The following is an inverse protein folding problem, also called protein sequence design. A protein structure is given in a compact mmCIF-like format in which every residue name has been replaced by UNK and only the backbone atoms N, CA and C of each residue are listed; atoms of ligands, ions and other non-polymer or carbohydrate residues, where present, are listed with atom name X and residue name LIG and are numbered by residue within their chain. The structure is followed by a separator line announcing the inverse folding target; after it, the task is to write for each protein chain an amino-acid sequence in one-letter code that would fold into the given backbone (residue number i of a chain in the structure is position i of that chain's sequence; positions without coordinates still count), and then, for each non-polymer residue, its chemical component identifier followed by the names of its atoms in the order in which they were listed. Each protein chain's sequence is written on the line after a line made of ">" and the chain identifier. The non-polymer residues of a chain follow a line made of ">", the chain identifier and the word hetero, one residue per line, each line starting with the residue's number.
data_IF_529400596689
#
_entry.id   IF_529400596689
#
_cell.length_a   1.000
_cell.length_b   1.000
_cell.length_c   1.000
_cell.angle_alpha   90.00
_cell.angle_beta   90.00
_cell.angle_gamma   90.00
#
_symmetry.space_group_name_H-M   'P 1'
#
loop_
_entity.id
_entity.type
_entity.pdbx_description
1 polymer ?
#
# COMPACT_ATOMS: atom_id res chain seq x y z
N UNK A 1 -5.84 55.14 -45.47
CA UNK A 1 -5.12 54.60 -44.17
C UNK A 1 -5.50 53.57 -43.77
N UNK A 2 -5.72 52.19 -43.98
CA UNK A 2 -6.21 50.90 -43.63
C UNK A 2 -5.29 50.50 -42.08
N UNK A 3 -5.38 50.04 -41.30
CA UNK A 3 -5.35 49.32 -40.03
C UNK A 3 -5.87 48.45 -40.00
N UNK A 4 -4.65 47.00 -40.57
CA UNK A 4 -4.49 45.50 -40.17
C UNK A 4 -4.47 45.27 -38.30
N UNK A 5 -5.43 45.09 -38.10
CA UNK A 5 -6.01 44.14 -37.21
C UNK A 5 -5.43 43.04 -36.69
N UNK A 6 -4.39 42.99 -35.91
CA UNK A 6 -3.47 41.07 -35.60
C UNK A 6 -4.27 40.40 -34.85
N UNK A 7 -4.92 39.70 -34.81
CA UNK A 7 -5.99 38.21 -34.41
C UNK A 7 -5.05 37.60 -33.54
N UNK A 8 -4.65 37.56 -32.64
CA UNK A 8 -3.81 36.57 -31.09
C UNK A 8 -4.77 35.61 -31.11
N UNK A 9 -4.43 34.93 -31.92
CA UNK A 9 -4.88 32.72 -31.93
C UNK A 9 -4.43 32.45 -30.57
N UNK A 10 -4.96 32.31 -29.07
CA UNK A 10 -4.97 32.18 -28.06
C UNK A 10 -5.40 30.72 -28.09
N UNK A 11 -4.28 29.93 -28.33
CA UNK A 11 -4.35 28.33 -28.21
C UNK A 11 -4.10 27.97 -26.86
N UNK A 12 -5.46 27.44 -26.65
CA UNK A 12 -5.93 26.53 -25.54
C UNK A 12 -4.85 25.30 -25.26
N UNK A 13 -3.88 25.23 -24.97
CA UNK A 13 -3.33 23.82 -24.34
C UNK A 13 -4.12 23.05 -23.02
N UNK A 14 -5.51 22.35 -23.59
CA UNK A 14 -5.80 21.09 -22.56
C UNK A 14 -4.92 20.38 -22.53
N UNK A 15 -4.19 20.47 -20.99
CA UNK A 15 -3.27 19.53 -20.27
C UNK A 15 -4.77 19.02 -19.99
N UNK A 16 -4.39 16.98 -19.93
CA UNK A 16 -5.09 16.48 -19.60
C UNK A 16 -4.56 16.24 -18.53
N UNK A 17 -5.07 16.60 -17.20
CA UNK A 17 -4.34 16.35 -16.01
C UNK A 17 -4.81 14.82 -15.67
N UNK A 18 -3.96 13.66 -16.27
CA UNK A 18 -4.25 12.53 -15.48
C UNK A 18 -4.34 12.83 -14.12
N UNK A 19 -5.33 12.74 -13.35
CA UNK A 19 -5.84 12.55 -12.22
C UNK A 19 -5.37 10.89 -11.34
N UNK A 20 -3.77 11.26 -11.46
CA UNK A 20 -3.36 9.93 -10.47
C UNK A 20 -4.19 10.08 -9.00
N UNK A 21 -5.44 9.52 -8.67
CA UNK A 21 -5.45 9.00 -7.42
C UNK A 21 -4.39 8.23 -6.95
N UNK A 22 -4.45 9.62 -6.47
CA UNK A 22 -2.92 9.09 -5.00
C UNK A 22 -3.44 8.37 -4.03
N UNK A 23 -2.75 7.11 -3.83
CA UNK A 23 -3.54 5.78 -3.35
C UNK A 23 -3.61 6.30 -1.92
N UNK A 24 -4.17 5.22 -0.92
CA UNK A 24 -3.87 5.36 0.25
C UNK A 24 -2.45 5.22 0.90
N UNK A 25 -1.47 4.78 0.35
CA UNK A 25 -0.16 4.77 0.91
C UNK A 25 0.25 6.08 0.74
N UNK A 26 0.78 6.80 2.24
CA UNK A 26 1.08 8.62 2.33
C UNK A 26 2.74 8.42 1.69
N UNK A 27 2.92 9.48 1.80
CA UNK A 27 4.36 9.66 1.36
C UNK A 27 5.27 9.46 3.13
N UNK A 28 6.54 8.87 2.33
CA UNK A 28 7.41 8.75 3.34
C UNK A 28 7.63 9.60 4.76
N UNK A 29 7.95 11.16 3.62
CA UNK A 29 7.71 12.49 4.35
C UNK A 29 6.87 12.52 5.80
N UNK A 30 5.52 12.50 5.41
CA UNK A 30 4.49 11.73 6.47
C UNK A 30 4.17 11.08 7.36
N UNK A 31 5.39 10.15 7.40
CA UNK A 31 5.60 9.17 8.15
C UNK A 31 6.39 9.10 9.12
N UNK A 32 7.37 10.23 9.10
CA UNK A 32 8.15 10.85 10.70
C UNK A 32 9.96 10.06 10.14
N UNK A 33 10.73 10.07 9.20
CA UNK A 33 11.92 9.56 9.50
C UNK A 33 11.78 8.65 8.43
N UNK A 34 10.83 8.67 7.78
CA UNK A 34 10.96 7.36 6.37
C UNK A 34 11.05 8.61 4.93
N UNK A 35 11.70 7.91 3.91
CA UNK A 35 11.84 8.55 2.30
C UNK A 35 10.84 8.11 1.77
N UNK A 36 10.50 8.38 0.71
CA UNK A 36 10.31 7.68 -0.45
C UNK A 36 11.26 7.76 -1.06
N UNK A 37 11.43 5.87 -2.19
CA UNK A 37 12.99 5.57 -2.68
C UNK A 37 12.39 5.10 -3.90
N UNK A 38 11.52 5.49 -4.29
CA UNK A 38 11.11 5.22 -5.57
C UNK A 38 9.52 5.51 -5.95
N UNK A 39 9.12 5.59 -7.27
CA UNK A 39 7.85 5.94 -7.61
C UNK A 39 6.79 5.52 -7.18
N UNK A 40 5.44 5.33 -6.29
CA UNK A 40 4.70 4.88 -6.37
C UNK A 40 4.09 4.25 -7.39
N UNK A 41 3.54 2.59 -7.19
CA UNK A 41 2.67 2.30 -8.12
C UNK A 41 1.56 2.15 -8.19
N UNK A 42 0.69 1.16 -9.16
CA UNK A 42 -0.52 1.02 -8.78
C UNK A 42 -0.61 0.15 -10.31
N UNK A 43 -1.54 -0.75 -9.13
CA UNK A 43 -2.29 -2.14 -10.30
C UNK A 43 -4.17 -2.60 -10.04
N UNK A 44 -4.43 -2.50 -11.61
CA UNK A 44 -5.79 -3.30 -11.00
C UNK A 44 -5.74 -4.70 -11.63
N UNK A 45 -7.55 -5.07 -11.29
CA UNK A 45 -7.43 -6.27 -12.13
C UNK A 45 -6.79 -6.81 -13.40
N UNK A 46 -6.66 -6.25 -14.16
CA UNK A 46 -5.99 -6.67 -15.60
C UNK A 46 -4.71 -6.37 -15.36
N UNK A 47 -3.95 -5.77 -14.80
CA UNK A 47 -2.46 -5.25 -14.70
C UNK A 47 -1.88 -6.09 -13.63
N UNK A 48 -2.86 -6.65 -12.84
CA UNK A 48 -1.99 -7.11 -11.64
C UNK A 48 -1.47 -8.52 -11.58
N UNK A 49 -1.80 -8.99 -13.17
CA UNK A 49 -1.12 -10.26 -13.59
C UNK A 49 0.46 -10.13 -13.90
N UNK A 50 0.60 -8.57 -14.30
CA UNK A 50 1.79 -7.93 -14.46
C UNK A 50 3.01 -7.92 -13.93
N UNK A 51 2.42 -7.59 -12.81
CA UNK A 51 3.10 -7.56 -11.28
C UNK A 51 3.51 -8.76 -10.45
N UNK A 52 2.53 -9.32 -10.30
CA UNK A 52 2.30 -10.78 -9.58
C UNK A 52 2.33 -12.11 -10.70
N UNK A 53 3.62 -12.51 -10.88
CA UNK A 53 3.52 -13.72 -11.64
C UNK A 53 2.81 -15.12 -10.68
N UNK A 54 1.77 -15.60 -11.58
CA UNK A 54 1.45 -16.72 -11.00
C UNK A 54 0.47 -16.75 -9.86
N UNK A 55 0.60 -15.74 -9.28
CA UNK A 55 -0.13 -15.44 -7.62
C UNK A 55 -1.42 -14.66 -7.59
N UNK A 56 -1.59 -13.63 -8.94
CA UNK A 56 -2.59 -12.99 -9.35
C UNK A 56 -4.02 -13.59 -8.56
N UNK A 57 -4.65 -14.70 -9.31
CA UNK A 57 -5.90 -15.54 -8.75
C UNK A 57 -5.80 -15.49 -7.29
N UNK A 58 -5.26 -15.87 -6.56
CA UNK A 58 -5.24 -15.77 -5.30
C UNK A 58 -5.94 -14.59 -4.42
N UNK A 59 -5.38 -13.06 -5.31
CA UNK A 59 -6.40 -12.23 -4.91
C UNK A 59 -7.92 -11.88 -5.69
N UNK A 60 -7.30 -11.56 -6.74
CA UNK A 60 -8.95 -11.84 -7.59
C UNK A 60 -9.85 -12.39 -7.47
N UNK A 61 -9.98 -14.02 -7.21
CA UNK A 61 -10.49 -14.64 -6.40
C UNK A 61 -11.59 -14.27 -5.12
N UNK A 62 -10.43 -14.18 -4.06
CA UNK A 62 -11.23 -13.36 -3.08
C UNK A 62 -11.76 -11.94 -3.21
N UNK A 63 -11.95 -11.07 -4.61
CA UNK A 63 -12.86 -10.12 -4.53
C UNK A 63 -11.55 -8.65 -4.34
N UNK A 64 -10.28 -8.90 -5.12
CA UNK A 64 -9.69 -7.77 -5.15
C UNK A 64 -9.97 -6.62 -6.58
N UNK A 65 -9.90 -5.23 -5.94
CA UNK A 65 -9.81 -4.18 -6.46
C UNK A 65 -9.09 -3.55 -6.94
N UNK A 66 -8.04 -3.49 -5.88
CA UNK A 66 -6.65 -2.71 -6.21
C UNK A 66 -5.18 -2.80 -5.50
N UNK A 67 -3.88 -3.09 -6.39
CA UNK A 67 -2.83 -2.78 -5.65
C UNK A 67 -2.10 -1.70 -5.24
N UNK A 68 -1.44 -0.94 -4.03
CA UNK A 68 -0.93 -0.01 -3.92
C UNK A 68 0.47 -0.40 -3.42
N UNK A 69 1.95 0.02 -4.37
CA UNK A 69 3.19 -0.48 -3.76
C UNK A 69 3.74 0.66 -3.63
N UNK A 70 4.50 0.68 -2.33
CA UNK A 70 5.46 1.83 -2.47
C UNK A 70 6.54 1.46 -1.36
N UNK A 71 7.86 1.71 -2.24
CA UNK A 71 9.41 1.23 -1.51
C UNK A 71 9.66 2.99 -0.32
N UNK A 72 9.75 2.37 0.96
CA UNK A 72 10.58 3.26 1.74
C UNK A 72 11.61 2.89 2.19
N UNK A 73 12.67 4.08 2.65
CA UNK A 73 14.16 4.17 2.99
C UNK A 73 13.69 4.60 4.64
N UNK A 74 14.97 4.05 5.44
CA UNK A 74 15.01 4.35 6.81
C UNK A 74 16.81 4.07 6.92
N UNK A 75 17.64 5.27 6.78
CA UNK A 75 18.95 5.03 7.08
C UNK A 75 19.67 4.11 5.56
N UNK A 76 19.70 2.83 6.25
CA UNK A 76 20.27 1.77 5.08
C UNK A 76 19.26 0.90 4.77
N UNK A 77 17.54 0.54 5.53
CA UNK A 77 16.88 -0.13 5.43
C UNK A 77 16.11 0.41 4.29
N UNK A 78 15.68 -0.77 3.34
CA UNK A 78 14.58 -0.39 2.22
C UNK A 78 13.83 -1.31 2.45
N UNK A 79 12.52 -0.69 2.34
CA UNK A 79 10.94 -2.06 2.60
C UNK A 79 9.83 -1.58 1.33
N UNK A 80 9.47 -2.57 1.21
CA UNK A 80 8.25 -2.73 0.29
C UNK A 80 7.17 -2.66 1.31
N UNK A 81 6.17 -2.08 0.48
CA UNK A 81 5.11 -2.25 1.20
C UNK A 81 3.70 -1.98 0.33
N UNK A 82 3.33 -3.74 -0.05
CA UNK A 82 1.60 -3.50 -0.79
C UNK A 82 0.45 -3.34 -0.06
N UNK A 83 -0.36 -2.82 -0.70
CA UNK A 83 -1.77 -2.49 0.54
C UNK A 83 -2.62 -2.92 -1.08
N UNK A 84 -3.27 -3.84 -0.99
CA UNK A 84 -4.68 -4.92 -1.18
C UNK A 84 -5.57 -4.20 -0.49
N UNK A 85 -6.17 -3.45 -2.07
CA UNK A 85 -7.47 -2.71 -1.87
C UNK A 85 -8.63 -4.12 -2.11
N UNK A 86 -9.33 -4.71 -1.02
CA UNK A 86 -10.68 -5.56 -1.64
C UNK A 86 -11.39 -5.07 -1.94
N UNK A 87 -12.80 -6.07 -2.02
CA UNK A 87 -14.01 -5.28 -1.90
C UNK A 87 -14.87 -4.88 -0.85
N UNK A 88 -14.46 -5.43 -0.15
CA UNK A 88 -14.75 -4.96 1.66
C UNK A 88 -13.69 -5.77 2.30
N UNK A 89 -14.63 -5.29 3.58
CA UNK A 89 -13.47 -6.36 4.93
C UNK A 89 -13.21 -7.61 5.34
N UNK A 90 -14.29 -8.27 4.94
CA UNK A 90 -14.55 -10.19 4.94
C UNK A 90 -13.69 -10.55 3.47
N UNK A 91 -13.58 -9.83 2.65
CA UNK A 91 -12.14 -10.00 1.66
C UNK A 91 -10.84 -10.17 1.94
N UNK A 92 -10.92 -8.95 2.62
CA UNK A 92 -9.60 -8.70 3.35
C UNK A 92 -8.90 -9.41 4.26
N UNK A 93 -10.05 -9.73 5.45
CA UNK A 93 -9.51 -10.58 6.52
C UNK A 93 -9.78 -12.03 5.71
N UNK A 94 -10.19 -12.71 4.80
CA UNK A 94 -9.91 -13.64 3.90
C UNK A 94 -8.63 -13.85 3.36
N UNK A 95 -7.63 -13.13 3.14
CA UNK A 95 -6.70 -13.05 2.32
C UNK A 95 -5.56 -13.22 4.10
N UNK A 96 -5.76 -12.03 4.31
CA UNK A 96 -5.04 -12.36 5.48
C UNK A 96 -5.16 -13.57 6.28
N UNK A 97 -6.05 -14.51 6.63
CA UNK A 97 -5.97 -15.50 7.24
C UNK A 97 -5.63 -16.60 6.16
N UNK A 98 -5.72 -16.33 4.76
CA UNK A 98 -4.72 -17.36 4.54
C UNK A 98 -2.89 -17.53 3.62
N UNK A 99 -2.68 -15.90 4.04
CA UNK A 99 -1.40 -15.69 4.21
C UNK A 99 -0.29 -15.58 5.29
N UNK A 100 -1.29 -15.11 6.41
CA UNK A 100 -0.34 -14.91 7.88
C UNK A 100 -0.07 -16.58 8.26
N UNK A 101 1.17 -15.73 8.95
CA UNK A 101 2.27 -16.71 10.14
C UNK A 101 1.54 -16.91 11.10
N UNK A 102 1.16 -17.59 11.11
CA UNK A 102 0.18 -18.45 12.50
C UNK A 102 1.06 -17.99 13.70
N UNK A 103 2.05 -18.58 13.80
CA UNK A 103 2.56 -18.74 14.95
C UNK A 103 3.48 -17.23 15.17
N UNK A 104 3.05 -16.25 14.49
CA UNK A 104 4.02 -14.91 14.66
C UNK A 104 2.72 -13.78 14.45
N UNK A 105 1.56 -14.22 15.21
CA UNK A 105 0.33 -13.13 15.50
C UNK A 105 0.79 -12.82 16.58
N UNK A 106 0.40 -11.44 16.28
CA UNK A 106 0.87 -10.06 17.77
C UNK A 106 -0.28 -9.42 17.68
N UNK A 107 -0.90 -8.67 18.99
CA UNK A 107 -1.93 -7.38 19.02
C UNK A 107 -0.38 -6.59 18.58
N UNK A 108 -1.22 -5.76 17.81
CA UNK A 108 -0.68 -4.26 16.44
C UNK A 108 -1.16 -3.25 16.94
N UNK A 109 -0.93 -2.13 15.79
CA UNK A 109 -1.60 -0.70 16.20
C UNK A 109 -3.30 -1.19 16.33
N UNK A 110 -3.32 -0.19 17.24
CA UNK A 110 -5.04 -0.05 17.75
C UNK A 110 -5.41 -0.85 17.53
N UNK A 111 -5.30 -2.22 18.58
CA UNK A 111 -5.87 -3.56 19.07
C UNK A 111 -6.05 -4.46 17.73
N UNK A 112 -5.28 -4.67 16.32
CA UNK A 112 -5.51 -5.19 15.40
C UNK A 112 -4.20 -6.37 15.85
N UNK A 113 -4.59 -7.45 15.11
CA UNK A 113 -3.59 -8.20 15.25
C UNK A 113 -3.11 -8.54 14.10
N UNK A 114 -1.68 -8.87 13.94
CA UNK A 114 -0.67 -8.55 12.49
C UNK A 114 -0.24 -9.78 12.72
N UNK A 115 0.50 -10.60 11.49
CA UNK A 115 1.23 -11.43 11.15
C UNK A 115 2.96 -10.98 11.15
N UNK A 116 3.81 -11.02 12.26
CA UNK A 116 4.85 -10.46 12.49
C UNK A 116 6.20 -11.13 12.52
N UNK A 117 7.40 -11.72 11.47
CA UNK A 117 8.14 -12.24 11.15
C UNK A 117 9.31 -11.00 11.35
N UNK A 118 10.45 -11.73 11.31
CA UNK A 118 11.43 -10.67 11.70
C UNK A 118 11.86 -9.55 10.08
N UNK A 119 11.51 -9.90 8.92
CA UNK A 119 11.47 -9.37 7.52
C UNK A 119 10.01 -9.09 7.62
N UNK A 120 9.23 -9.88 7.75
CA UNK A 120 7.71 -9.73 7.20
C UNK A 120 6.72 -8.89 8.12
N UNK A 121 5.62 -7.98 7.98
CA UNK A 121 4.53 -7.80 8.75
C UNK A 121 3.07 -7.91 7.63
N UNK A 122 2.13 -8.86 8.60
CA UNK A 122 0.96 -9.10 7.38
C UNK A 122 0.22 -8.35 8.45
N UNK A 123 -1.18 -7.77 7.99
CA UNK A 123 -2.52 -7.49 8.63
C UNK A 123 -2.91 -7.05 7.40
N UNK A 124 -4.77 -6.91 8.43
CA UNK A 124 -5.93 -6.41 7.49
C UNK A 124 -6.66 -5.24 8.63
N UNK A 125 -6.78 -4.60 7.58
CA UNK A 125 -8.10 -3.13 8.29
C UNK A 125 -8.80 -3.01 7.29
N UNK A 126 -10.09 -2.56 7.45
CA UNK A 126 -11.54 -2.72 6.83
C UNK A 126 -11.47 -2.98 5.61
N UNK A 127 -11.01 -2.81 4.28
CA UNK A 127 -10.92 -3.27 3.43
C UNK A 127 -9.77 -3.93 2.67
N UNK A 128 -8.53 -3.19 3.76
CA UNK A 128 -7.23 -3.19 3.06
C UNK A 128 -6.24 -4.76 3.72
N UNK A 129 -5.58 -5.13 3.06
CA UNK A 129 -4.51 -5.87 3.34
C UNK A 129 -3.36 -5.71 3.23
N UNK A 130 -2.40 -5.60 4.32
CA UNK A 130 -1.11 -4.59 4.27
C UNK A 130 -0.29 -5.97 3.79
N UNK A 131 0.73 -6.21 3.25
CA UNK A 131 1.75 -6.83 3.49
C UNK A 131 3.37 -5.51 3.58
N UNK A 132 4.06 -5.99 4.11
CA UNK A 132 5.11 -5.13 4.39
C UNK A 132 6.18 -6.07 5.06
N UNK A 133 7.24 -5.64 3.62
CA UNK A 133 8.21 -6.20 3.64
C UNK A 133 10.26 -5.25 3.84
N UNK A 134 10.83 -6.27 4.48
CA UNK A 134 12.47 -5.60 4.59
C UNK A 134 12.84 -6.46 3.12
N UNK A 135 13.26 -5.67 2.32
CA UNK A 135 14.16 -5.75 0.69
C UNK A 135 15.22 -6.72 0.78
N UNK A 136 16.47 -6.58 2.28
CA UNK A 136 17.20 -7.47 2.48
C UNK A 136 16.50 -8.47 3.29
N UNK A 137 16.55 -9.81 3.02
CA UNK A 137 16.69 -11.29 2.97
C UNK A 137 17.01 -11.68 4.49
N UNK A 138 18.44 -11.16 4.41
CA UNK A 138 19.15 -11.41 5.49
C UNK A 138 19.00 -10.49 7.26
N UNK A 139 17.90 -9.68 6.45
CA UNK A 139 18.20 -8.85 7.89
C UNK A 139 17.67 -9.46 9.11
N UNK A 140 17.93 -9.04 10.52
CA UNK A 140 17.48 -9.44 11.83
C UNK A 140 15.88 -8.33 11.83
N UNK A 141 15.39 -8.80 12.84
CA UNK A 141 14.32 -7.90 13.35
C UNK A 141 14.29 -6.74 12.74
N UNK A 142 13.98 -5.94 12.17
CA UNK A 142 13.16 -4.50 11.95
C UNK A 142 12.72 -3.98 12.80
N UNK A 143 12.80 -2.87 13.75
CA UNK A 143 12.06 -2.16 14.65
C UNK A 143 11.86 -1.20 13.48
N UNK A 144 12.17 -0.58 12.40
CA UNK A 144 11.67 0.60 11.18
C UNK A 144 10.64 -0.15 10.65
N UNK A 145 10.57 -1.27 9.98
CA UNK A 145 9.35 -2.25 9.38
C UNK A 145 8.09 -2.41 10.55
N UNK A 146 8.23 -2.45 11.55
CA UNK A 146 7.43 -2.18 12.80
C UNK A 146 6.89 -1.00 13.04
N UNK A 147 7.32 0.01 13.18
CA UNK A 147 6.46 1.08 13.26
C UNK A 147 6.31 1.83 11.65
N UNK A 148 7.07 1.79 10.50
CA UNK A 148 6.37 2.16 9.41
C UNK A 148 4.81 1.08 9.33
N UNK A 149 4.60 -0.29 9.57
CA UNK A 149 2.96 -0.59 9.24
C UNK A 149 2.27 -0.30 10.80
N UNK A 150 3.14 0.06 11.88
CA UNK A 150 1.83 0.32 12.55
C UNK A 150 1.40 2.07 12.10
N UNK A 151 2.43 3.03 11.53
CA UNK A 151 2.00 4.09 11.00
C UNK A 151 0.98 4.00 9.65
N UNK A 152 1.49 3.19 8.96
CA UNK A 152 0.10 2.79 7.91
C UNK A 152 -1.14 2.24 8.33
N UNK A 153 -0.94 1.73 9.43
CA UNK A 153 -2.19 0.68 9.44
C UNK A 153 -2.88 2.11 10.74
N UNK A 154 -2.23 2.09 11.50
CA UNK A 154 -3.29 3.96 11.98
C UNK A 154 -4.18 4.59 11.10
N UNK A 155 -3.69 4.28 10.16
CA UNK A 155 -4.29 5.93 9.14
C UNK A 155 -5.23 4.88 8.54
N UNK A 156 -5.32 3.26 7.87
CA UNK A 156 -6.56 3.21 7.25
C UNK A 156 -7.90 2.89 7.53
N UNK A 157 -8.74 3.44 6.96
CA UNK A 157 -9.95 3.66 7.82
C UNK A 157 -10.82 1.85 7.89
N UNK A 158 -11.45 2.06 9.10
CA UNK A 158 -12.25 0.72 9.51
C UNK A 158 -11.46 -0.08 10.34
N UNK A 159 -12.53 -1.15 11.19
CA UNK A 159 -12.19 -1.87 12.19
C UNK A 159 -11.14 -2.91 11.82
N UNK A 160 -10.49 -3.25 12.59
CA UNK A 160 -9.56 -4.61 12.72
C UNK A 160 -9.99 -6.01 12.07
N UNK A 161 -9.75 -6.75 11.35
CA UNK A 161 -10.07 -7.41 10.88
C UNK A 161 -9.88 -8.49 11.76
N UNK A 162 -8.85 -8.83 12.75
CA UNK A 162 -8.74 -9.44 14.16
C UNK A 162 -8.67 -8.29 14.88
N UNK A 163 -9.29 -8.15 15.95
CA UNK A 163 -8.75 -7.80 17.27
C UNK A 163 -8.28 -8.62 18.28
N UNK A 164 -6.94 -8.34 19.14
CA UNK A 164 -6.82 -8.95 20.13
C UNK A 164 -8.22 -8.92 21.61
N UNK A 165 -8.24 -10.60 21.62
CA UNK A 165 -9.23 -10.41 23.05
C UNK A 165 -8.64 -9.94 24.21
N UNK A 166 -9.84 -9.04 24.56
CA UNK A 166 -9.66 -8.41 26.30
C UNK A 166 -9.81 -8.94 27.13
#
# INVERSE_FOLDING_TARGET
>A
MRRIGRAAACAMVLGLWACSRAGPLPTGAALGGFADIEQPESYSGATLYTYIDGGADFYVNRGFSALYVRRYGRGNERFIVELYEMKNASAASSVYQSSRRVNAEKEFASGCLASVTPTEIQAARGRYYLDGRNEDPLANRSDALIELSRNLLSRLPGPCAFAAKK
#
